data_IF_017045939619
#
_entry.id   IF_017045939619
#
_cell.length_a   1.000
_cell.length_b   1.000
_cell.length_c   1.000
_cell.angle_alpha   90.00
_cell.angle_beta   90.00
_cell.angle_gamma   90.00
#
_symmetry.space_group_name_H-M   'P 1'
#
loop_
_entity.id
_entity.type
_entity.pdbx_description
1 polymer ?
#
# COMPACT_ATOMS: atom_id res chain seq x y z
N UNK A 1 15.40 27.90 15.67
CA UNK A 1 14.40 27.27 15.10
C UNK A 1 14.46 27.05 13.79
N UNK A 2 14.91 26.05 13.37
CA UNK A 2 15.06 25.34 11.80
C UNK A 2 13.75 26.29 11.19
N UNK A 3 14.10 27.02 9.74
CA UNK A 3 12.82 28.06 8.99
C UNK A 3 12.33 27.08 8.19
N UNK A 4 11.60 25.90 8.26
CA UNK A 4 10.62 25.34 7.60
C UNK A 4 9.62 26.24 6.53
N UNK A 5 9.61 26.46 5.41
CA UNK A 5 8.57 27.21 4.56
C UNK A 5 7.76 25.72 4.49
N UNK A 6 6.38 25.92 4.44
CA UNK A 6 4.86 25.63 3.81
C UNK A 6 4.90 26.22 2.42
N UNK A 7 4.09 25.37 1.45
CA UNK A 7 4.22 26.09 0.21
C UNK A 7 2.31 24.95 0.15
N UNK A 8 1.55 25.66 -0.05
CA UNK A 8 0.28 25.21 -0.80
C UNK A 8 0.20 25.46 -2.25
N UNK A 9 0.01 24.86 -3.58
CA UNK A 9 -0.71 25.13 -4.17
C UNK A 9 -2.19 24.09 -4.54
N UNK A 10 -3.45 25.05 -3.95
CA UNK A 10 -4.41 23.35 -4.52
C UNK A 10 -4.95 23.86 -5.83
N UNK A 11 -4.44 24.66 -6.75
CA UNK A 11 -4.74 24.53 -8.38
C UNK A 11 -4.16 23.67 -8.72
N UNK A 12 -2.95 23.47 -8.35
CA UNK A 12 -1.76 22.13 -9.08
C UNK A 12 -2.43 20.66 -8.36
N UNK A 13 -3.16 20.96 -6.72
CA UNK A 13 -3.53 19.79 -6.10
C UNK A 13 -1.74 19.16 -5.53
N UNK A 14 -1.25 20.17 -5.24
CA UNK A 14 0.16 20.04 -4.72
C UNK A 14 0.56 21.09 -3.39
N UNK A 15 1.55 19.53 -2.33
CA UNK A 15 1.62 20.88 -0.95
C UNK A 15 2.78 20.04 -1.11
N UNK A 16 4.03 21.60 0.04
CA UNK A 16 5.16 21.19 -0.47
C UNK A 16 5.50 21.90 1.00
N UNK A 17 6.79 20.96 1.43
CA UNK A 17 7.49 21.91 2.57
C UNK A 17 8.92 21.40 2.46
N UNK A 18 10.17 22.94 2.49
CA UNK A 18 10.96 22.63 2.41
C UNK A 18 11.95 23.31 3.52
N UNK A 19 12.70 22.36 4.30
CA UNK A 19 13.55 22.15 5.10
C UNK A 19 14.94 21.80 5.19
N UNK A 20 15.49 22.21 5.94
CA UNK A 20 17.11 21.35 6.07
C UNK A 20 18.02 21.61 4.61
N UNK A 21 17.71 22.03 3.48
CA UNK A 21 17.87 21.71 2.32
C UNK A 21 17.22 20.65 1.39
N UNK A 22 16.34 20.15 1.94
CA UNK A 22 15.28 19.36 1.48
C UNK A 22 13.82 19.75 1.12
N UNK A 23 13.32 19.61 -0.22
CA UNK A 23 12.16 19.54 -0.89
C UNK A 23 11.19 18.39 -0.67
N UNK A 24 10.48 18.31 -0.51
CA UNK A 24 8.98 17.58 -0.03
C UNK A 24 7.79 17.76 -0.60
N UNK A 25 7.47 17.48 -1.78
CA UNK A 25 5.94 18.05 -2.83
C UNK A 25 5.16 16.68 -2.74
N UNK A 26 3.91 16.91 -2.55
CA UNK A 26 2.98 15.52 -2.67
C UNK A 26 2.34 16.53 -3.56
N UNK A 27 1.86 15.58 -4.65
CA UNK A 27 0.81 15.89 -5.64
C UNK A 27 -0.31 14.92 -5.82
N UNK A 28 -1.74 15.42 -5.68
CA UNK A 28 -2.72 14.89 -5.33
C UNK A 28 -3.91 15.50 -6.55
N UNK A 29 -4.07 14.62 -7.62
CA UNK A 29 -5.25 15.01 -8.19
C UNK A 29 -6.37 13.68 -8.71
N UNK A 30 -7.33 13.86 -9.38
CA UNK A 30 -8.27 12.72 -9.33
C UNK A 30 -7.66 11.52 -10.24
N UNK A 31 -8.54 10.83 -10.78
CA UNK A 31 -8.27 9.76 -11.21
C UNK A 31 -8.39 10.20 -12.73
N UNK A 32 -7.22 9.19 -13.47
CA UNK A 32 -6.69 10.23 -15.09
C UNK A 32 -8.38 9.73 -15.98
N UNK A 33 -8.63 10.78 -16.66
CA UNK A 33 -9.51 10.83 -17.83
C UNK A 33 -9.44 10.06 -19.12
N UNK A 34 -10.43 9.58 -19.45
CA UNK A 34 -10.45 8.78 -20.62
C UNK A 34 -9.44 8.55 -21.49
N UNK A 35 -9.23 10.07 -22.07
CA UNK A 35 -7.53 9.78 -22.49
C UNK A 35 -6.32 9.74 -22.46
N UNK A 36 -6.31 9.89 -21.10
CA UNK A 36 -5.17 9.69 -20.14
C UNK A 36 -4.80 8.65 -19.71
N UNK A 37 -5.74 7.71 -19.38
CA UNK A 37 -6.70 6.32 -19.37
C UNK A 37 -5.55 5.40 -20.32
N UNK A 38 -6.18 6.10 -21.53
CA UNK A 38 -6.03 5.49 -22.92
C UNK A 38 -4.59 5.28 -23.11
N UNK A 39 -3.84 6.49 -23.17
CA UNK A 39 -2.47 7.04 -23.02
C UNK A 39 -1.77 6.35 -22.47
N UNK A 40 -2.04 6.11 -20.89
CA UNK A 40 -1.21 5.31 -20.05
C UNK A 40 -1.14 4.19 -19.78
N UNK A 41 -2.11 3.56 -20.25
CA UNK A 41 -2.50 1.88 -20.75
C UNK A 41 -1.40 1.37 -22.17
N UNK A 42 -1.64 2.17 -23.13
CA UNK A 42 -0.84 1.99 -24.18
C UNK A 42 0.56 2.36 -23.80
N UNK A 43 0.82 3.57 -23.33
CA UNK A 43 2.58 3.62 -23.17
C UNK A 43 2.83 2.40 -22.13
N UNK A 44 2.07 1.84 -21.06
CA UNK A 44 2.59 0.47 -20.27
C UNK A 44 2.39 -1.02 -20.90
N UNK A 45 1.43 -0.86 -21.97
CA UNK A 45 0.84 -2.42 -22.33
C UNK A 45 0.44 -3.02 -21.59
N UNK A 46 -0.41 -2.40 -20.59
CA UNK A 46 -1.05 -3.10 -19.33
C UNK A 46 -2.73 -1.98 -19.23
N UNK A 47 -3.22 -2.78 -19.09
CA UNK A 47 -5.03 -2.57 -18.58
C UNK A 47 -4.99 -1.90 -17.09
N UNK A 48 -5.25 -0.66 -16.94
CA UNK A 48 -5.28 0.02 -15.59
C UNK A 48 -5.88 -0.54 -14.85
N UNK A 49 -5.70 -0.56 -13.56
CA UNK A 49 -6.92 -0.77 -12.53
C UNK A 49 -8.06 0.36 -12.52
N UNK A 50 -8.57 0.00 -12.10
CA UNK A 50 -10.13 1.01 -12.03
C UNK A 50 -10.19 2.55 -11.33
N UNK A 51 -9.26 2.26 -10.27
CA UNK A 51 -9.31 3.65 -9.57
C UNK A 51 -7.46 3.86 -9.98
N UNK A 52 -7.15 4.31 -10.97
CA UNK A 52 -6.05 4.80 -11.15
C UNK A 52 -5.57 6.37 -11.10
N UNK A 53 -4.78 6.75 -10.57
CA UNK A 53 -4.41 8.62 -9.90
C UNK A 53 -3.13 8.72 -10.68
N UNK A 54 -3.06 8.68 -11.80
CA UNK A 54 -1.94 8.32 -12.51
C UNK A 54 -1.18 9.38 -12.84
N UNK A 55 -1.57 10.44 -12.19
CA UNK A 55 -1.07 12.25 -12.05
C UNK A 55 -0.50 12.25 -10.65
N UNK A 56 -0.56 11.30 -9.71
CA UNK A 56 -0.34 11.45 -8.26
C UNK A 56 1.20 11.01 -7.98
N UNK A 57 2.22 12.02 -6.86
CA UNK A 57 3.48 11.63 -6.97
C UNK A 57 3.64 12.12 -5.67
N UNK A 58 4.69 11.41 -5.17
CA UNK A 58 5.93 12.05 -3.85
C UNK A 58 7.16 12.32 -4.70
N UNK A 59 7.07 13.52 -4.09
CA UNK A 59 8.79 13.68 -4.71
C UNK A 59 9.43 14.06 -3.56
N UNK A 60 10.81 14.41 -3.49
CA UNK A 60 11.75 14.25 -2.34
C UNK A 60 13.12 14.67 -3.03
N UNK A 61 13.26 16.12 -3.14
CA UNK A 61 14.58 16.59 -3.92
C UNK A 61 15.61 17.36 -2.46
N UNK A 62 16.86 16.88 -3.09
CA UNK A 62 18.08 17.47 -2.09
C UNK A 62 18.76 18.71 -3.29
N UNK A 63 18.67 19.63 -2.18
CA UNK A 63 19.16 21.04 -3.47
C UNK A 63 20.60 21.02 -3.60
N UNK A 64 21.82 20.16 -2.16
CA UNK A 64 23.08 20.44 -2.76
C UNK A 64 23.25 19.27 -3.57
N UNK A 65 22.70 17.87 -3.33
CA UNK A 65 23.37 16.30 -4.44
C UNK A 65 22.62 16.50 -5.12
N UNK A 66 22.01 17.67 -5.74
CA UNK A 66 21.01 17.46 -7.28
C UNK A 66 20.40 16.30 -7.36
N UNK A 67 19.79 15.32 -6.44
CA UNK A 67 18.75 14.48 -6.76
C UNK A 67 17.49 14.59 -6.73
N UNK A 68 16.50 13.68 -6.69
CA UNK A 68 15.14 13.48 -6.54
C UNK A 68 14.60 12.01 -6.24
N UNK A 69 14.06 12.13 -5.34
CA UNK A 69 13.57 10.38 -5.24
C UNK A 69 12.16 10.57 -5.53
N UNK A 70 11.35 10.07 -5.97
CA UNK A 70 9.67 10.12 -6.70
C UNK A 70 9.10 8.43 -5.98
N UNK A 71 8.20 8.80 -5.82
CA UNK A 71 7.03 7.74 -6.30
C UNK A 71 6.14 8.23 -6.94
N UNK A 72 5.63 7.46 -8.37
CA UNK A 72 4.53 8.23 -8.89
C UNK A 72 3.45 6.89 -8.99
N UNK A 73 2.45 7.22 -9.93
CA UNK A 73 1.58 5.68 -10.53
C UNK A 73 2.15 5.17 -11.20
N UNK A 74 2.45 6.19 -12.53
CA UNK A 74 3.07 4.78 -13.84
C UNK A 74 4.22 4.63 -13.37
N UNK A 75 4.83 4.87 -12.65
CA UNK A 75 6.53 4.01 -12.45
C UNK A 75 6.10 2.74 -11.67
N UNK A 76 5.19 2.89 -10.78
CA UNK A 76 4.71 1.29 -9.71
C UNK A 76 3.79 0.48 -10.76
N UNK A 77 3.26 0.94 -12.13
CA UNK A 77 2.22 0.19 -12.58
C UNK A 77 3.33 -0.48 -13.77
N UNK A 78 4.19 0.19 -14.29
CA UNK A 78 5.12 -0.40 -15.00
C UNK A 78 6.00 -1.52 -14.52
N UNK A 79 6.30 -1.33 -12.97
CA UNK A 79 6.79 -2.58 -12.98
C UNK A 79 6.25 -3.87 -12.37
N UNK A 80 4.86 -3.31 -12.68
CA UNK A 80 4.36 -4.98 -13.00
C UNK A 80 4.83 -6.24 -13.96
N UNK A 81 4.68 -7.24 -13.28
CA UNK A 81 5.47 -8.27 -14.24
C UNK A 81 4.19 -8.51 -15.31
N UNK A 82 4.61 -8.55 -16.34
CA UNK A 82 3.77 -9.15 -17.61
C UNK A 82 4.63 -9.82 -18.45
N UNK A 83 3.66 -10.39 -20.06
CA UNK A 83 4.79 -11.18 -21.17
C UNK A 83 4.75 -12.10 -20.94
N UNK A 84 5.09 -13.29 -22.07
CA UNK A 84 4.94 -14.85 -22.15
C UNK A 84 5.99 -14.91 -21.19
N UNK A 85 5.86 -16.20 -20.01
CA UNK A 85 6.57 -16.60 -19.25
C UNK A 85 6.71 -16.12 -17.70
N UNK A 86 5.26 -14.78 -17.41
CA UNK A 86 5.65 -14.33 -16.44
C UNK A 86 4.98 -15.06 -15.20
N UNK A 87 4.53 -16.05 -15.82
CA UNK A 87 4.20 -16.97 -14.63
C UNK A 87 5.02 -18.19 -14.15
N UNK A 88 5.63 -18.71 -15.42
CA UNK A 88 7.02 -19.46 -14.99
C UNK A 88 8.22 -19.18 -14.49
N UNK A 89 8.68 -17.67 -14.86
CA UNK A 89 9.32 -16.81 -14.11
C UNK A 89 9.87 -17.14 -12.71
N UNK A 90 10.94 -17.54 -12.63
CA UNK A 90 11.49 -17.67 -11.08
C UNK A 90 11.10 -16.66 -10.12
N UNK A 91 10.14 -17.00 -8.91
CA UNK A 91 10.20 -15.49 -7.93
C UNK A 91 8.74 -14.86 -8.70
N UNK A 92 8.15 -15.14 -9.85
CA UNK A 92 6.71 -14.14 -10.10
C UNK A 92 6.02 -14.07 -9.13
N UNK A 93 6.02 -15.06 -7.99
CA UNK A 93 4.33 -15.04 -7.40
C UNK A 93 3.31 -15.20 -7.82
N UNK A 94 3.37 -15.42 -9.10
CA UNK A 94 2.31 -15.56 -9.96
C UNK A 94 0.62 -16.04 -9.42
N UNK A 95 0.16 -15.48 -8.88
CA UNK A 95 -1.56 -15.67 -8.58
C UNK A 95 -2.50 -15.55 -9.72
N UNK A 96 -3.25 -16.90 -9.95
CA UNK A 96 -4.04 -16.89 -11.14
C UNK A 96 -5.03 -16.88 -10.45
N UNK A 97 -5.84 -15.57 -10.87
CA UNK A 97 -7.24 -15.19 -10.56
C UNK A 97 -8.45 -16.35 -11.08
N UNK A 98 -9.15 -17.15 -10.53
CA UNK A 98 -10.05 -18.06 -11.43
C UNK A 98 -11.03 -17.35 -12.59
N UNK A 99 -10.84 -15.48 -12.41
CA UNK A 99 -11.48 -15.02 -13.45
C UNK A 99 -10.37 -14.20 -14.91
N UNK A 100 -9.22 -14.54 -14.23
CA UNK A 100 -8.32 -14.17 -15.65
C UNK A 100 -8.79 -14.93 -16.65
N UNK A 101 -8.68 -16.19 -16.34
CA UNK A 101 -8.70 -16.93 -17.78
C UNK A 101 -10.48 -16.54 -18.51
N UNK A 102 -11.21 -16.42 -17.43
CA UNK A 102 -12.47 -15.97 -18.50
C UNK A 102 -12.40 -14.46 -19.15
N UNK A 103 -12.01 -13.58 -18.47
CA UNK A 103 -11.37 -12.27 -19.15
C UNK A 103 -10.71 -12.21 -20.16
N UNK A 104 -9.54 -13.23 -20.10
CA UNK A 104 -8.63 -13.68 -21.11
C UNK A 104 -9.61 -13.98 -22.63
N UNK A 105 -9.85 -14.97 -21.92
CA UNK A 105 -11.04 -15.54 -23.51
C UNK A 105 -12.08 -14.95 -23.82
N UNK A 106 -12.81 -13.74 -23.06
CA UNK A 106 -13.56 -12.84 -23.68
C UNK A 106 -12.96 -12.30 -24.15
N UNK A 107 -11.90 -11.53 -24.02
CA UNK A 107 -11.43 -10.34 -25.08
C UNK A 107 -10.68 -11.52 -26.41
N UNK A 108 -10.50 -12.55 -26.41
CA UNK A 108 -10.22 -13.81 -27.62
C UNK A 108 -11.58 -13.77 -27.98
N UNK A 109 -12.84 -13.90 -27.45
CA UNK A 109 -14.14 -14.33 -27.92
C UNK A 109 -14.47 -13.13 -28.87
N UNK A 110 -14.25 -11.78 -28.12
CA UNK A 110 -15.01 -10.82 -28.72
C UNK A 110 -14.61 -10.13 -29.94
N UNK A 111 -13.77 -10.92 -30.61
CA UNK A 111 -13.00 -10.18 -31.44
C UNK A 111 -12.51 -8.68 -32.14
N UNK A 112 -12.42 -8.23 -30.91
CA UNK A 112 -12.22 -6.91 -30.74
C UNK A 112 -10.69 -6.34 -31.36
N UNK A 113 -10.12 -7.35 -31.94
CA UNK A 113 -9.17 -7.39 -32.29
C UNK A 113 -8.76 -6.31 -34.01
N UNK A 114 -9.40 -5.51 -34.00
CA UNK A 114 -9.78 -4.21 -35.21
C UNK A 114 -8.82 -3.10 -34.24
N UNK A 115 -8.34 -2.38 -33.51
CA UNK A 115 -7.83 -1.27 -33.31
C UNK A 115 -7.58 -1.43 -31.66
N UNK A 116 -7.71 -2.56 -30.54
CA UNK A 116 -6.86 -2.05 -29.65
C UNK A 116 -5.97 -3.71 -29.92
N UNK A 117 -4.57 -2.80 -29.17
CA UNK A 117 -3.50 -3.41 -29.31
C UNK A 117 -3.52 -4.94 -28.14
N UNK A 118 -2.91 -5.79 -28.62
CA UNK A 118 -3.35 -7.15 -27.73
C UNK A 118 -2.15 -7.00 -26.74
N UNK A 119 -3.45 -6.62 -25.54
CA UNK A 119 -2.35 -6.68 -24.02
C UNK A 119 -1.47 -7.67 -23.78
N UNK A 120 -0.13 -7.53 -23.29
CA UNK A 120 0.45 -8.98 -22.42
C UNK A 120 -0.27 -9.86 -21.51
N UNK A 121 -0.25 -10.91 -21.22
CA UNK A 121 -0.95 -11.42 -20.23
C UNK A 121 -0.26 -11.32 -19.20
N UNK A 122 -0.70 -11.14 -17.71
CA UNK A 122 -0.34 -11.32 -16.68
C UNK A 122 -1.36 -11.22 -15.44
N UNK A 123 -1.38 -11.63 -14.21
CA UNK A 123 -1.95 -12.01 -13.48
C UNK A 123 -3.17 -11.27 -12.81
N UNK A 124 -3.47 -10.47 -13.12
CA UNK A 124 -4.38 -8.85 -12.57
C UNK A 124 -4.71 -8.58 -11.09
N UNK A 125 -2.77 -8.93 -10.60
CA UNK A 125 -3.05 -8.38 -9.05
C UNK A 125 -2.39 -7.02 -8.95
N UNK A 126 -1.88 -6.74 -9.86
CA UNK A 126 -1.14 -5.35 -10.31
C UNK A 126 0.03 -5.45 -8.99
N UNK A 127 0.65 -6.65 -8.71
CA UNK A 127 1.77 -6.68 -7.78
C UNK A 127 2.79 -5.95 -8.56
N UNK A 128 3.12 -5.14 -7.82
CA UNK A 128 4.62 -4.44 -7.69
C UNK A 128 5.76 -4.44 -7.12
N UNK A 129 6.81 -4.20 -7.49
CA UNK A 129 8.11 -4.33 -6.38
C UNK A 129 8.95 -2.97 -6.50
N UNK A 130 8.29 -2.02 -7.02
CA UNK A 130 8.83 -1.00 -7.35
C UNK A 130 9.63 0.09 -5.86
N UNK A 131 11.02 0.58 -5.78
CA UNK A 131 11.49 0.64 -4.74
C UNK A 131 10.87 2.70 -4.75
N UNK A 132 10.65 2.71 -5.51
CA UNK A 132 10.77 4.28 -5.72
C UNK A 132 11.66 4.81 -7.00
N UNK A 133 11.20 5.68 -8.00
CA UNK A 133 12.57 6.01 -8.76
C UNK A 133 13.72 7.15 -8.04
N UNK A 134 15.02 6.96 -8.69
CA UNK A 134 15.84 8.17 -8.43
C UNK A 134 16.15 8.57 -9.87
N UNK A 135 16.00 9.73 -9.48
CA UNK A 135 16.58 10.81 -10.63
C UNK A 135 17.52 11.53 -10.48
N UNK A 136 18.33 11.39 -11.33
CA UNK A 136 19.78 12.54 -10.69
C UNK A 136 19.92 13.50 -12.35
N UNK A 137 20.06 14.43 -12.47
CA UNK A 137 20.35 15.19 -13.88
C UNK A 137 21.46 14.75 -14.05
N UNK A 138 22.31 15.04 -15.31
CA UNK A 138 23.35 14.13 -15.48
C UNK A 138 24.85 15.03 -15.41
N UNK A 139 24.69 16.28 -14.77
CA UNK A 139 25.54 16.81 -14.59
C UNK A 139 25.85 16.65 -12.76
N UNK A 140 25.23 15.82 -12.55
CA UNK A 140 25.22 16.07 -11.21
C UNK A 140 26.28 14.07 -10.76
N UNK A 141 26.70 13.96 -9.80
CA UNK A 141 26.59 12.56 -9.16
C UNK A 141 25.81 11.55 -9.02
N UNK A 142 25.96 10.08 -9.95
CA UNK A 142 24.76 9.66 -9.59
C UNK A 142 24.58 9.24 -8.17
N UNK A 143 23.25 8.82 -7.50
CA UNK A 143 22.77 8.75 -6.34
C UNK A 143 22.27 7.46 -6.58
N UNK A 144 23.45 6.62 -5.87
CA UNK A 144 23.27 5.18 -5.85
C UNK A 144 22.94 4.44 -4.35
N UNK A 145 21.96 3.69 -4.86
CA UNK A 145 21.79 2.55 -4.04
C UNK A 145 22.72 1.63 -3.36
N UNK A 146 23.16 1.04 -2.52
CA UNK A 146 23.86 0.10 -1.86
C UNK A 146 23.05 -0.87 -0.92
N UNK A 147 23.27 -2.37 -0.72
CA UNK A 147 23.11 -3.10 0.07
C UNK A 147 23.60 -2.42 1.39
N UNK A 148 23.02 -2.33 2.58
CA UNK A 148 23.59 -2.37 4.01
C UNK A 148 24.33 -3.08 4.22
N UNK A 149 25.79 -2.93 5.45
CA UNK A 149 26.62 -3.52 5.78
C UNK A 149 25.29 -4.70 6.81
N UNK A 150 25.86 -5.77 7.30
CA UNK A 150 24.84 -6.42 8.29
C UNK A 150 24.97 -5.67 9.90
N UNK A 151 25.74 -5.42 10.09
CA UNK A 151 26.09 -4.50 11.38
C UNK A 151 25.49 -3.07 11.25
N UNK A 152 24.72 -2.92 10.42
CA UNK A 152 23.70 -1.21 10.22
C UNK A 152 22.72 -1.65 11.12
N UNK A 153 22.04 -0.83 11.94
CA UNK A 153 21.19 -0.49 12.67
C UNK A 153 19.87 -1.23 12.33
N UNK A 154 19.62 -0.39 10.79
CA UNK A 154 18.50 0.16 9.84
C UNK A 154 17.68 1.09 10.50
N UNK A 155 16.26 1.32 10.48
CA UNK A 155 15.39 2.37 10.66
C UNK A 155 15.25 2.61 11.94
N UNK A 156 15.65 3.67 12.77
CA UNK A 156 15.33 3.71 13.90
C UNK A 156 13.78 4.00 14.67
N UNK A 157 13.22 3.30 14.34
CA UNK A 157 11.86 2.90 14.66
C UNK A 157 11.09 3.68 15.99
N UNK A 158 12.21 3.36 16.99
CA UNK A 158 12.33 3.75 18.45
C UNK A 158 11.99 5.44 18.22
N UNK A 159 12.92 6.24 17.54
CA UNK A 159 13.06 7.79 17.18
C UNK A 159 11.52 8.22 16.46
N UNK A 160 10.99 7.24 15.52
CA UNK A 160 9.89 7.75 14.68
C UNK A 160 8.17 7.69 15.63
N UNK A 161 8.55 6.58 16.86
CA UNK A 161 7.22 6.48 17.53
C UNK A 161 7.36 7.63 18.73
N UNK A 162 8.33 8.57 18.34
CA UNK A 162 8.55 9.65 20.01
C UNK A 162 7.27 10.88 19.34
N UNK A 163 6.36 10.59 20.33
CA UNK A 163 5.31 11.88 20.04
C UNK A 163 5.94 13.24 20.97
N UNK A 164 7.07 13.53 21.38
CA UNK A 164 7.25 14.83 21.79
C UNK A 164 7.71 15.61 20.60
N UNK A 165 8.60 15.35 19.10
CA UNK A 165 8.20 15.83 18.28
C UNK A 165 7.50 15.84 17.29
N UNK A 166 7.21 17.50 17.17
CA UNK A 166 5.72 17.61 16.36
C UNK A 166 5.68 17.26 15.08
N UNK A 167 4.55 16.29 14.07
CA UNK A 167 4.49 16.70 12.62
C UNK A 167 4.71 17.84 12.33
N UNK A 168 5.41 18.11 11.34
CA UNK A 168 5.63 19.48 10.20
C UNK A 168 4.79 19.04 9.08
N UNK A 169 4.99 18.12 8.48
CA UNK A 169 4.23 17.68 7.40
C UNK A 169 3.69 15.98 7.27
N UNK A 170 2.37 15.70 6.95
CA UNK A 170 2.20 14.82 6.34
C UNK A 170 0.99 15.10 5.44
N UNK A 171 0.95 13.63 4.68
CA UNK A 171 0.59 13.32 3.50
C UNK A 171 -0.08 12.22 2.99
N UNK A 172 -1.38 11.48 2.74
CA UNK A 172 -1.07 10.04 2.34
C UNK A 172 -1.73 10.48 0.53
N UNK A 173 -0.88 9.82 -0.43
CA UNK A 173 -1.04 10.21 -1.60
C UNK A 173 -1.44 8.37 -1.80
N UNK A 174 -2.77 7.98 -2.83
CA UNK A 174 -3.19 7.07 -2.80
C UNK A 174 -2.58 7.08 -4.73
N UNK A 175 -1.75 5.81 -5.08
CA UNK A 175 -1.77 5.82 -6.59
C UNK A 175 -2.30 5.09 -7.26
N UNK A 176 -2.71 4.04 -6.44
CA UNK A 176 -3.62 2.95 -7.70
C UNK A 176 -4.41 2.45 -6.88
N UNK A 177 -6.30 1.44 -6.76
CA UNK A 177 -6.44 0.81 -6.49
C UNK A 177 -7.43 0.25 -7.05
N UNK A 178 -8.16 -1.60 -7.54
CA UNK A 178 -8.88 -2.08 -8.01
C UNK A 178 -9.48 -2.95 -7.20
N UNK A 179 -10.65 -3.31 -7.03
CA UNK A 179 -11.38 -4.39 -6.43
C UNK A 179 -11.45 -5.72 -7.13
N UNK A 180 -10.74 -6.30 -7.83
CA UNK A 180 -10.09 -7.57 -8.59
C UNK A 180 -11.27 -8.14 -8.99
N UNK A 181 -12.28 -7.26 -9.41
CA UNK A 181 -13.62 -7.87 -9.76
C UNK A 181 -14.35 -8.32 -8.60
N UNK A 182 -14.56 -7.75 -7.51
CA UNK A 182 -14.45 -8.42 -6.28
C UNK A 182 -14.68 -9.02 -5.63
N UNK A 183 -13.54 -9.34 -6.18
CA UNK A 183 -12.76 -11.27 -5.50
C UNK A 183 -11.13 -10.27 -4.26
N UNK A 184 -10.98 -9.12 -4.11
CA UNK A 184 -10.61 -8.82 -3.21
C UNK A 184 -10.18 -7.40 -3.38
N UNK A 185 -8.94 -6.67 -3.31
CA UNK A 185 -8.29 -5.15 -3.44
C UNK A 185 -7.19 -5.45 -3.42
N UNK A 186 -6.43 -4.67 -4.82
CA UNK A 186 -5.24 -4.59 -4.34
C UNK A 186 -4.80 -2.74 -4.82
N UNK A 187 -3.90 -2.54 -4.11
CA UNK A 187 -3.85 -1.00 -4.09
C UNK A 187 -2.50 -0.40 -3.51
N UNK A 188 -1.85 0.44 -4.15
CA UNK A 188 -0.88 1.25 -3.32
C UNK A 188 -1.11 2.43 -3.28
N UNK A 189 -0.43 2.82 -2.02
CA UNK A 189 -0.65 3.99 -0.98
C UNK A 189 0.96 4.78 -0.46
N UNK A 190 1.10 5.78 -0.63
CA UNK A 190 2.34 6.42 -0.49
C UNK A 190 2.09 7.82 0.83
N UNK A 191 2.57 6.84 1.89
CA UNK A 191 2.49 7.96 3.52
C UNK A 191 3.89 8.85 3.39
N UNK A 192 3.52 10.17 3.99
CA UNK A 192 5.27 10.58 4.17
C UNK A 192 4.79 11.35 5.29
N UNK A 193 5.86 11.51 6.24
CA UNK A 193 5.66 12.55 7.67
C UNK A 193 7.49 12.81 7.91
N UNK A 194 7.03 14.10 8.23
CA UNK A 194 8.29 15.27 8.27
C UNK A 194 8.01 15.88 9.41
N UNK A 195 8.87 15.63 10.25
CA UNK A 195 9.27 16.35 11.86
C UNK A 195 10.31 17.64 11.47
N UNK A 196 10.95 17.78 12.62
CA UNK A 196 12.77 18.45 12.49
C UNK A 196 13.40 18.22 12.69
N UNK A 197 13.34 16.58 12.42
CA UNK A 197 14.82 15.72 12.83
C UNK A 197 14.40 14.73 11.53
N UNK A 198 13.49 14.46 10.88
CA UNK A 198 14.05 13.37 10.03
C UNK A 198 12.28 14.06 8.56
N UNK A 199 12.56 12.85 7.93
CA UNK A 199 11.33 12.47 7.11
C UNK A 199 11.21 11.10 7.10
N UNK A 200 10.22 10.41 6.72
CA UNK A 200 9.72 9.31 6.90
C UNK A 200 8.81 9.15 5.51
N UNK A 201 9.18 8.00 5.31
CA UNK A 201 8.09 7.81 3.66
C UNK A 201 7.99 6.15 3.85
N UNK A 202 6.74 5.63 3.76
CA UNK A 202 6.00 4.41 3.55
C UNK A 202 5.32 4.08 2.47
N UNK A 203 5.49 3.93 1.22
CA UNK A 203 5.09 3.20 0.26
C UNK A 203 4.70 1.67 0.41
N UNK A 204 3.12 1.47 0.13
CA UNK A 204 3.03 0.14 0.38
C UNK A 204 2.06 -0.38 -0.50
N UNK A 205 2.48 -1.42 -1.03
CA UNK A 205 1.35 -2.28 -2.12
C UNK A 205 0.57 -2.98 -0.71
N UNK A 206 -0.71 -3.21 -1.09
CA UNK A 206 -1.15 -4.34 -0.31
C UNK A 206 -1.80 -5.00 -1.24
N UNK A 207 -2.01 -6.32 -1.00
CA UNK A 207 -2.87 -7.28 -2.52
C UNK A 207 -4.01 -8.26 -1.12
N UNK A 208 -4.98 -8.41 -1.03
CA UNK A 208 -6.04 -9.34 -0.69
C UNK A 208 -6.44 -9.80 -1.18
N UNK A 209 -6.28 -11.24 -1.69
CA UNK A 209 -7.14 -11.84 -2.87
C UNK A 209 -8.28 -13.05 -1.62
N UNK A 210 -9.31 -13.17 -1.67
CA UNK A 210 -10.26 -13.44 -1.07
C UNK A 210 -10.43 -15.01 -0.82
N UNK A 211 -10.10 -15.29 0.03
CA UNK A 211 -10.08 -16.97 0.40
C UNK A 211 -8.73 -17.43 -0.36
N UNK A 212 -8.13 -16.83 -0.45
CA UNK A 212 -6.91 -17.21 -1.14
C UNK A 212 -5.58 -16.71 -0.33
N UNK A 213 -4.74 -15.15 -0.26
CA UNK A 213 -4.15 -14.93 0.18
C UNK A 213 -3.71 -12.88 0.48
N UNK A 214 -2.83 -13.17 1.44
CA UNK A 214 -2.76 -11.91 1.39
C UNK A 214 -1.11 -11.36 1.50
N UNK A 215 -1.18 -10.54 0.40
CA UNK A 215 0.39 -9.93 0.08
C UNK A 215 0.61 -8.20 0.29
N UNK A 216 2.35 -8.05 1.20
CA UNK A 216 2.79 -6.97 1.68
C UNK A 216 3.41 -6.78 0.27
N UNK A 217 3.83 -5.61 -0.38
CA UNK A 217 5.14 -4.91 -0.25
C UNK A 217 5.35 -3.23 0.09
N UNK A 218 6.12 -3.63 1.31
CA UNK A 218 6.68 -2.09 2.12
C UNK A 218 8.22 -1.62 1.44
N UNK A 219 8.23 -0.43 1.05
CA UNK A 219 9.07 0.41 0.86
C UNK A 219 9.07 1.55 2.26
N UNK A 220 10.23 1.17 2.98
CA UNK A 220 10.70 2.66 3.94
C UNK A 220 11.59 3.43 3.69
N UNK A 221 11.41 4.63 3.59
CA UNK A 221 12.65 5.53 3.11
C UNK A 221 12.81 6.25 4.08
N UNK A 222 13.68 6.49 5.21
CA UNK A 222 14.28 7.28 6.22
C UNK A 222 15.44 8.12 6.24
N UNK A 223 15.39 9.61 6.70
CA UNK A 223 16.55 9.91 6.57
C UNK A 223 16.53 10.75 7.49
N UNK A 224 17.69 11.00 8.16
CA UNK A 224 17.43 12.06 9.77
C UNK A 224 18.58 13.50 8.72
N UNK A 225 18.08 14.62 9.22
CA UNK A 225 18.73 15.67 8.37
C UNK A 225 19.78 16.30 9.63
N UNK A 226 21.33 16.27 8.80
CA UNK A 226 22.16 16.21 9.31
C UNK A 226 22.79 14.93 9.02
N UNK A 227 22.38 13.93 9.27
CA UNK A 227 23.00 12.56 8.78
C UNK A 227 23.62 12.43 7.34
N UNK A 228 24.31 12.02 6.62
CA UNK A 228 25.24 11.72 5.41
C UNK A 228 24.81 10.63 5.09
N UNK A 229 23.29 9.94 5.07
CA UNK A 229 22.65 8.98 4.69
C UNK A 229 21.17 9.13 4.54
N UNK A 230 20.82 8.20 3.48
CA UNK A 230 19.01 7.70 3.77
C UNK A 230 19.05 6.29 3.79
N UNK A 231 18.28 5.38 4.66
CA UNK A 231 18.29 4.27 4.51
C UNK A 231 16.65 4.04 3.98
N UNK A 232 16.70 2.89 3.26
CA UNK A 232 15.42 2.08 2.51
C UNK A 232 15.60 0.96 2.94
N UNK A 233 14.28 0.67 3.28
CA UNK A 233 14.27 -0.82 4.74
C UNK A 233 12.94 -1.19 3.72
N UNK A 234 13.11 -2.39 2.44
CA UNK A 234 11.98 -3.49 2.26
C UNK A 234 11.82 -4.06 2.39
N UNK A 235 10.73 -4.41 2.42
CA UNK A 235 9.92 -5.74 3.16
C UNK A 235 8.74 -6.62 2.05
N UNK A 236 9.16 -7.43 2.00
CA UNK A 236 7.59 -8.39 1.00
C UNK A 236 7.05 -9.34 2.28
N UNK A 237 6.03 -9.47 2.05
CA UNK A 237 5.36 -10.49 3.24
C UNK A 237 4.39 -10.82 1.90
N UNK A 238 3.95 -12.57 2.54
CA UNK A 238 2.71 -13.33 1.82
C UNK A 238 2.40 -14.23 3.04
N UNK A 239 1.28 -14.54 2.82
CA UNK A 239 0.52 -15.73 4.32
C UNK A 239 -1.47 -16.14 3.42
N UNK A 240 -1.26 -17.49 3.41
CA UNK A 240 -2.52 -17.85 3.24
C UNK A 240 -3.55 -16.85 4.10
N UNK A 241 -4.51 -16.75 3.11
CA UNK A 241 -6.11 -16.30 3.52
C UNK A 241 -6.30 -16.92 5.14
N UNK A 242 -6.34 -17.99 4.86
CA UNK A 242 -7.48 -18.76 6.20
C UNK A 242 -6.55 -18.92 6.93
N UNK A 243 -4.46 -18.44 7.26
CA UNK A 243 -4.11 -18.65 8.28
C UNK A 243 -4.35 -17.23 8.95
N UNK A 244 -4.37 -15.92 8.62
CA UNK A 244 -4.78 -14.57 9.01
C UNK A 244 -6.22 -14.81 9.84
N UNK A 245 -7.02 -15.69 8.78
CA UNK A 245 -8.69 -16.16 9.08
C UNK A 245 -8.34 -16.63 10.64
N UNK A 246 -7.92 -17.95 11.05
CA UNK A 246 -7.54 -18.13 12.13
C UNK A 246 -6.78 -18.01 12.95
N UNK A 247 -6.38 -17.08 12.88
CA UNK A 247 -5.65 -15.55 14.09
C UNK A 247 -6.84 -15.04 14.60
N UNK A 248 -7.91 -14.84 14.33
CA UNK A 248 -9.27 -14.02 14.66
C UNK A 248 -10.05 -15.27 15.47
N UNK A 249 -9.66 -16.61 14.73
CA UNK A 249 -10.12 -17.19 15.82
C UNK A 249 -9.64 -17.66 17.60
N UNK A 250 -8.53 -17.39 17.26
CA UNK A 250 -7.55 -17.86 18.74
C UNK A 250 -7.79 -17.13 19.83
N UNK A 251 -7.63 -17.40 21.11
CA UNK A 251 -7.73 -16.92 22.42
C UNK A 251 -7.32 -15.72 22.57
N UNK A 252 -6.46 -14.94 21.93
CA UNK A 252 -6.34 -13.38 21.74
C UNK A 252 -6.97 -12.58 21.45
N UNK A 253 -8.26 -12.40 20.32
CA UNK A 253 -8.75 -11.89 19.86
C UNK A 253 -10.15 -11.45 20.49
N UNK A 254 -10.20 -11.48 21.69
CA UNK A 254 -11.36 -10.61 22.74
C UNK A 254 -11.13 -9.27 23.74
N UNK A 255 -9.30 -9.34 22.84
CA UNK A 255 -8.88 -8.42 23.97
C UNK A 255 -8.27 -6.82 23.40
N UNK A 256 -8.26 -7.05 21.80
CA UNK A 256 -7.58 -6.25 21.64
C UNK A 256 -8.54 -5.13 20.86
N UNK A 257 -9.69 -4.17 21.58
CA UNK A 257 -9.70 -2.98 21.00
C UNK A 257 -8.70 -1.94 20.43
N UNK A 258 -9.29 -1.50 18.87
CA UNK A 258 -8.54 -0.69 19.02
C UNK A 258 -8.44 0.98 19.66
N UNK A 259 -6.82 1.41 19.60
CA UNK A 259 -6.52 2.47 20.59
C UNK A 259 -7.45 3.81 20.30
N UNK A 260 -8.18 4.63 21.18
CA UNK A 260 -9.12 5.47 20.87
C UNK A 260 -8.21 6.84 20.07
N UNK A 261 -9.02 6.97 18.69
CA UNK A 261 -8.81 7.72 17.66
C UNK A 261 -9.09 9.07 18.61
N UNK A 262 -7.70 10.07 18.43
CA UNK A 262 -8.00 11.04 18.90
C UNK A 262 -8.82 12.06 18.45
N UNK A 263 -10.50 11.99 18.26
CA UNK A 263 -11.06 12.77 17.47
C UNK A 263 -11.14 14.16 18.85
N UNK A 264 -10.47 15.30 18.35
CA UNK A 264 -10.72 16.51 18.76
C UNK A 264 -10.88 17.55 18.07
N UNK A 265 -11.50 18.30 17.96
CA UNK A 265 -12.04 18.96 16.97
C UNK A 265 -13.45 19.29 16.25
N UNK A 266 -14.66 19.56 17.08
CA UNK A 266 -16.02 19.98 16.50
C UNK A 266 -16.48 21.16 17.00
N UNK A 267 -16.53 21.88 16.19
CA UNK A 267 -17.13 23.27 16.41
C UNK A 267 -18.27 23.42 16.44
N UNK A 268 -19.27 23.75 17.07
CA UNK A 268 -20.51 23.92 16.91
C UNK A 268 -21.17 25.11 16.19
N UNK A 269 -22.23 24.69 15.15
CA UNK A 269 -22.88 25.30 13.91
C UNK A 269 -24.05 25.33 14.77
N UNK A 270 -24.98 26.48 15.18
CA UNK A 270 -25.95 26.95 15.47
C UNK A 270 -27.74 26.33 14.61
N UNK A 271 -28.24 25.98 15.42
CA UNK A 271 -29.48 25.53 14.80
C UNK A 271 -30.63 26.96 14.28
N UNK A 272 -31.18 26.89 13.62
CA UNK A 272 -32.30 27.64 12.95
C UNK A 272 -33.72 26.20 12.46
N UNK A 273 -34.86 26.95 12.89
CA UNK A 273 -36.10 26.56 12.80
C UNK A 273 -36.57 26.46 11.56
N UNK A 274 -37.31 25.42 11.88
CA UNK A 274 -38.60 25.30 11.43
C UNK A 274 -39.43 24.65 10.34
N UNK A 275 -40.11 24.07 9.67
CA UNK A 275 -40.87 23.89 9.06
C UNK A 275 -42.14 22.56 9.30
N UNK A 276 -43.32 22.98 9.99
CA UNK A 276 -44.15 21.99 9.46
C UNK A 276 -45.06 21.39 8.38
N UNK A 277 -45.33 20.32 8.62
CA UNK A 277 -46.11 19.77 7.81
C UNK A 277 -47.00 18.14 8.35
N UNK A 278 -48.06 17.80 8.45
CA UNK A 278 -48.65 16.93 9.06
C UNK A 278 -49.12 15.91 8.45
N UNK A 279 -49.67 15.05 9.03
CA UNK A 279 -49.84 13.41 8.31
C UNK A 279 -51.02 12.84 7.26
N UNK A 280 -50.87 12.26 6.83
CA UNK A 280 -51.76 11.11 6.31
C UNK A 280 -52.08 10.11 6.62
N UNK A 281 -53.03 9.51 7.31
CA UNK A 281 -53.33 8.10 7.81
C UNK A 281 -54.01 7.46 6.05
N UNK A 282 -54.23 6.24 6.26
CA UNK A 282 -54.97 5.23 6.08
C UNK A 282 -54.69 3.47 6.18
N UNK A 283 -55.43 3.15 7.31
CA UNK A 283 -55.32 1.64 7.48
C UNK A 283 -56.19 0.92 6.13
N UNK A 284 -55.52 0.05 6.51
CA UNK A 284 -56.19 -1.71 6.28
C UNK A 284 -55.82 -2.45 6.61
N UNK A 285 -56.84 -3.14 8.06
CA UNK A 285 -56.54 -4.49 8.92
C UNK A 285 -56.96 -5.85 7.73
N UNK A 286 -56.33 -7.37 8.08
CA UNK A 286 -56.94 -7.89 7.82
C UNK A 286 -56.70 -8.84 8.86
N UNK A 287 -56.17 -10.26 9.95
CA UNK A 287 -57.22 -11.61 10.31
C UNK A 287 -55.49 -12.60 9.52
N UNK A 288 -54.94 -12.95 11.00
CA UNK A 288 -54.80 -14.47 11.54
C UNK A 288 -54.84 -15.53 10.78
N UNK A 289 -54.51 -16.72 11.10
CA UNK A 289 -53.97 -16.92 12.23
C UNK A 289 -52.77 -18.59 11.95
N UNK A 290 -51.52 -18.77 12.24
CA UNK A 290 -51.51 -20.56 12.44
C UNK A 290 -49.77 -20.81 12.57
N UNK A 291 -49.30 -21.47 13.42
CA UNK A 291 -48.65 -22.20 13.72
C UNK A 291 -47.23 -22.06 14.02
N UNK A 292 -46.68 -21.56 15.30
CA UNK A 292 -45.78 -21.39 16.37
C UNK A 292 -44.76 -23.00 15.98
N UNK A 293 -43.39 -22.94 14.82
CA UNK A 293 -42.41 -23.68 14.89
C UNK A 293 -41.05 -23.07 15.06
N UNK A 294 -40.55 -22.52 16.13
CA UNK A 294 -39.70 -22.14 16.22
C UNK A 294 -38.73 -22.80 16.48
N UNK A 295 -37.96 -23.67 15.61
CA UNK A 295 -36.74 -24.59 15.32
C UNK A 295 -35.92 -23.27 15.06
N UNK A 296 -35.24 -21.93 15.64
CA UNK A 296 -34.06 -21.35 15.51
C UNK A 296 -32.82 -22.16 15.87
N UNK A 297 -32.65 -22.62 14.73
CA UNK A 297 -31.09 -22.78 14.78
C UNK A 297 -30.60 -22.20 15.55
N UNK A 298 -29.40 -22.12 16.41
CA UNK A 298 -28.61 -21.39 16.82
C UNK A 298 -27.98 -20.65 15.63
N UNK A 299 -28.10 -19.23 15.28
CA UNK A 299 -27.42 -18.81 14.03
C UNK A 299 -25.70 -18.86 14.77
N UNK A 300 -24.55 -19.60 14.24
CA UNK A 300 -23.28 -19.24 14.71
C UNK A 300 -23.63 -17.82 14.67
N UNK A 301 -22.97 -17.31 15.68
CA UNK A 301 -22.55 -15.92 15.37
C UNK A 301 -21.67 -15.46 14.08
N UNK A 302 -22.36 -14.92 13.25
CA UNK A 302 -21.66 -14.36 12.08
C UNK A 302 -20.49 -13.33 12.23
N UNK A 303 -18.89 -14.49 12.11
CA UNK A 303 -18.02 -14.29 12.12
C UNK A 303 -17.48 -13.04 11.69
N UNK A 304 -16.58 -12.04 12.25
CA UNK A 304 -16.08 -10.76 12.46
C UNK A 304 -15.15 -10.81 11.81
N UNK A 305 -15.26 -10.99 10.21
CA UNK A 305 -13.83 -10.60 9.34
C UNK A 305 -14.08 -9.33 9.38
N UNK A 306 -14.44 -8.40 9.75
CA UNK A 306 -13.69 -6.89 9.43
C UNK A 306 -12.51 -6.74 9.52
N UNK A 307 -11.73 -7.34 10.31
CA UNK A 307 -10.09 -6.98 10.76
C UNK A 307 -9.66 -7.63 9.60
N UNK A 308 -9.34 -8.27 8.54
CA UNK A 308 -8.92 -8.74 7.15
C UNK A 308 -9.22 -7.86 6.74
N UNK A 309 -9.88 -6.99 6.65
CA UNK A 309 -10.11 -5.62 5.64
C UNK A 309 -9.59 -4.47 6.37
N UNK A 310 -8.78 -4.47 7.26
CA UNK A 310 -8.10 -3.58 8.23
C UNK A 310 -6.63 -3.93 7.10
N UNK A 311 -5.92 -3.24 6.64
CA UNK A 311 -4.43 -2.97 5.67
C UNK A 311 -3.63 -2.83 6.73
N UNK A 312 -3.73 -1.97 8.25
CA UNK A 312 -2.89 -1.73 9.34
C UNK A 312 -2.73 -3.31 10.32
N UNK A 313 -4.10 -3.75 10.41
CA UNK A 313 -4.04 -4.73 10.96
C UNK A 313 -3.16 -6.36 10.41
N UNK A 314 -3.54 -6.21 9.17
CA UNK A 314 -3.31 -7.18 8.39
C UNK A 314 -1.84 -7.49 8.27
N UNK A 315 -1.17 -5.82 7.95
CA UNK A 315 0.09 -6.05 7.88
C UNK A 315 1.06 -5.98 9.02
N UNK A 316 0.05 -6.25 10.71
CA UNK A 316 0.89 -6.25 11.92
C UNK A 316 0.67 -7.75 11.76
N UNK A 317 0.03 -8.24 11.46
CA UNK A 317 -0.29 -10.28 11.56
C UNK A 317 0.89 -10.91 10.58
N UNK A 318 1.07 -10.20 9.33
CA UNK A 318 2.36 -10.37 8.36
C UNK A 318 3.52 -10.52 9.26
N UNK A 319 3.71 -9.64 9.97
CA UNK A 319 5.15 -9.06 10.19
C UNK A 319 5.24 -10.11 11.41
N UNK A 320 4.04 -10.09 12.36
CA UNK A 320 4.72 -11.06 13.66
C UNK A 320 3.97 -12.00 12.74
N UNK A 321 4.27 -13.05 11.79
CA UNK A 321 4.47 -14.39 11.27
C UNK A 321 5.71 -14.38 10.59
N UNK A 322 6.02 -13.20 10.12
CA UNK A 322 7.35 -13.56 9.18
C UNK A 322 8.58 -13.61 11.00
N UNK A 323 8.19 -12.69 11.49
CA UNK A 323 8.99 -13.09 12.22
C UNK A 323 9.30 -14.30 13.32
N UNK A 324 8.41 -14.97 13.86
CA UNK A 324 8.28 -15.88 13.97
C UNK A 324 8.57 -17.15 13.04
N UNK A 325 8.30 -17.34 11.81
CA UNK A 325 9.38 -17.82 11.08
C UNK A 325 10.80 -17.99 11.01
N UNK A 326 11.39 -16.68 10.64
CA UNK A 326 12.96 -16.01 10.94
C UNK A 326 13.77 -16.72 12.22
N UNK A 327 12.67 -16.69 13.70
CA UNK A 327 13.35 -17.56 14.55
C UNK A 327 13.12 -18.96 14.41
N UNK A 328 12.27 -19.46 14.23
CA UNK A 328 12.10 -20.99 14.09
C UNK A 328 13.05 -21.70 12.60
N UNK A 329 13.69 -20.47 11.50
CA UNK A 329 14.72 -21.14 10.74
C UNK A 329 16.08 -21.08 11.16
N UNK A 330 16.46 -20.06 11.91
CA UNK A 330 17.64 -19.39 12.73
C UNK A 330 17.91 -20.68 14.19
N UNK A 331 16.51 -20.83 14.62
CA UNK A 331 16.55 -22.23 15.53
C UNK A 331 17.08 -23.48 15.57
N UNK A 332 16.89 -24.03 13.64
CA UNK A 332 16.97 -25.26 12.72
C UNK A 332 18.26 -25.26 12.39
N UNK A 333 18.62 -23.81 12.02
CA UNK A 333 19.81 -24.16 11.39
C UNK A 333 21.24 -24.04 12.36
N UNK A 334 20.74 -23.98 13.90
CA UNK A 334 21.55 -24.33 14.67
C UNK A 334 21.93 -25.78 15.10
N UNK A 335 20.59 -26.60 14.64
CA UNK A 335 20.58 -27.90 15.20
C UNK A 335 21.06 -28.96 14.01
N UNK A 336 20.88 -28.53 12.80
CA UNK A 336 20.62 -29.72 11.51
C UNK A 336 22.13 -29.30 11.02
N UNK A 337 22.77 -28.21 10.81
CA UNK A 337 23.93 -27.66 9.89
C UNK A 337 23.58 -27.74 8.36
N UNK A 338 22.05 -27.80 8.06
CA UNK A 338 22.29 -28.02 6.66
C UNK A 338 21.32 -26.78 6.15
N UNK A 339 22.22 -25.99 4.94
CA UNK A 339 21.13 -24.75 4.29
C UNK A 339 20.39 -25.47 3.49
N UNK A 340 18.68 -24.89 4.41
CA UNK A 340 17.51 -25.43 3.30
C UNK A 340 17.57 -24.89 1.89
N UNK A 341 17.64 -25.02 0.99
CA UNK A 341 17.24 -24.77 -0.36
C UNK A 341 16.19 -23.55 -0.28
N UNK A 342 16.67 -22.36 -1.16
CA UNK A 342 15.76 -21.41 -1.27
C UNK A 342 14.44 -22.05 -2.04
N UNK A 343 13.16 -21.88 -1.30
CA UNK A 343 12.25 -22.58 -1.77
C UNK A 343 11.23 -21.37 -2.75
N UNK A 344 10.69 -21.92 -4.00
CA UNK A 344 9.69 -21.26 -4.84
C UNK A 344 8.99 -20.07 -4.35
N UNK A 345 9.62 -19.00 -3.84
CA UNK A 345 8.83 -17.65 -2.88
C UNK A 345 8.58 -17.11 -3.81
N UNK A 346 7.75 -15.81 -4.36
CA UNK A 346 7.40 -14.57 -4.72
C UNK A 346 8.58 -13.88 -4.13
N UNK A 347 9.54 -13.47 -5.23
CA UNK A 347 10.62 -12.41 -5.31
C UNK A 347 10.17 -11.31 -4.45
N UNK A 348 9.58 -10.56 -4.08
CA UNK A 348 9.42 -9.73 -3.44
C UNK A 348 9.77 -10.03 -1.66
N UNK A 349 9.48 -11.15 -1.33
CA UNK A 349 9.50 -12.26 -0.14
C UNK A 349 10.68 -11.75 0.64
N UNK A 350 10.82 -11.09 1.64
CA UNK A 350 11.99 -11.20 3.11
C UNK A 350 12.25 -9.90 3.25
N UNK A 351 13.49 -9.28 3.62
CA UNK A 351 13.73 -8.06 4.04
C UNK A 351 15.23 -7.94 3.55
N UNK A 352 14.88 -6.57 2.96
CA UNK A 352 16.43 -5.99 2.03
C UNK A 352 16.58 -4.17 2.94
N UNK A 353 17.70 -4.13 3.06
CA UNK A 353 18.39 -2.77 4.02
C UNK A 353 19.07 -2.38 2.39
N UNK A 354 19.02 -1.10 2.36
CA UNK A 354 19.94 -0.17 1.25
C UNK A 354 19.79 0.78 2.02
N UNK A 355 21.14 1.93 1.64
CA UNK A 355 21.45 3.39 1.80
C UNK A 355 22.19 3.46 0.93
N UNK A 356 21.97 4.75 0.72
CA UNK A 356 21.97 5.89 -0.55
C UNK A 356 23.31 6.92 0.46
N UNK A 357 24.53 7.27 -0.16
CA UNK A 357 25.06 8.02 0.88
C UNK A 357 25.34 9.32 0.39
N UNK A 358 24.83 10.23 1.28
CA UNK A 358 24.68 11.43 1.19
C UNK A 358 26.22 12.25 0.69
N UNK A 359 26.52 13.48 0.31
CA UNK A 359 27.63 14.12 0.25
C UNK A 359 27.84 14.98 1.61
N UNK A 360 28.31 14.90 2.33
CA UNK A 360 29.13 15.71 3.79
C UNK A 360 28.71 17.16 3.62
N UNK A 361 27.70 17.89 3.98
CA UNK A 361 27.88 19.06 4.22
C UNK A 361 29.10 19.45 4.80
N UNK A 362 29.67 20.75 4.02
CA UNK A 362 31.31 21.33 4.67
C UNK A 362 31.14 22.80 5.06
#
# INVERSE_FOLDING_TARGET
MPRHRLHDDPSRGQRQIALEGWTISSTKRPILSIPEADAASTDLDLALPEICFGNNALRIEHDQARFALEWNTLDMLRAVQKGQGWDAAAGSGAVRVAYADEWTRAQAASGSLGNMTVQKPFDWTYTTLHPGSTHTPPSAQPAEWRAAPPTHPGIPLASLARTDIPILFFDEIPLFEDELGDNGIANVTVRVRVNRESFFVLSRFALRIDNLLFRYYDVRTYHAFGSGEIIREIKGREAPYELLRNRLRGPGAAGRSPLPQSTACASPVPSRAGYSAAPSSTGLSSLRSGGALNGALPSEPSEDLTPLTDSNWVAGVLEELALADEMQHGLNLERTGQQSHASQGWEGKGRKLEILSLPQEV
#
